data_IF_834646619491
#
_entry.id   IF_834646619491
#
_cell.length_a   1.000
_cell.length_b   1.000
_cell.length_c   1.000
_cell.angle_alpha   90.00
_cell.angle_beta   90.00
_cell.angle_gamma   90.00
#
_symmetry.space_group_name_H-M   'P 1'
#
loop_
_entity.id
_entity.type
_entity.pdbx_description
1 polymer ?
#
# COMPACT_ATOMS: atom_id res chain seq x y z
N UNK A 1 11.89 17.19 -16.06
CA UNK A 1 11.16 17.97 -15.60
C UNK A 1 12.38 18.21 -13.98
N UNK A 2 12.57 19.45 -13.81
CA UNK A 2 13.42 19.79 -12.66
C UNK A 2 12.87 19.39 -11.27
N UNK A 3 14.07 19.03 -10.11
CA UNK A 3 13.69 18.60 -8.92
C UNK A 3 13.09 19.63 -8.12
N UNK A 4 12.31 19.77 -7.68
CA UNK A 4 11.83 21.20 -6.50
C UNK A 4 13.18 21.07 -5.43
N UNK A 5 13.89 20.27 -5.08
CA UNK A 5 15.52 20.52 -4.28
C UNK A 5 16.47 21.33 -5.77
N UNK A 6 16.55 21.05 -7.13
CA UNK A 6 17.42 21.79 -7.53
C UNK A 6 16.57 23.15 -7.91
N UNK A 7 15.40 23.29 -8.47
CA UNK A 7 14.63 24.35 -8.08
C UNK A 7 14.83 25.32 -6.57
N UNK A 8 14.54 24.97 -5.97
CA UNK A 8 15.19 24.99 -4.72
C UNK A 8 16.50 25.76 -4.49
N UNK A 9 17.40 25.59 -4.60
CA UNK A 9 18.58 25.40 -4.34
C UNK A 9 19.35 26.52 -5.39
N UNK A 10 19.06 26.39 -6.56
CA UNK A 10 19.23 27.91 -7.79
C UNK A 10 18.15 28.60 -7.00
N UNK A 11 16.96 29.30 -6.79
CA UNK A 11 16.67 30.29 -6.23
C UNK A 11 17.30 30.48 -5.09
N UNK A 12 17.60 29.88 -3.79
CA UNK A 12 18.44 30.19 -2.87
C UNK A 12 19.79 31.02 -3.27
N UNK A 13 20.41 30.21 -4.55
CA UNK A 13 21.54 30.78 -4.77
C UNK A 13 21.38 32.40 -5.45
N UNK A 14 20.28 32.69 -6.29
CA UNK A 14 19.98 33.85 -6.81
C UNK A 14 19.51 35.18 -5.71
N UNK A 15 18.57 34.43 -4.75
CA UNK A 15 18.50 35.03 -3.53
C UNK A 15 19.72 35.72 -2.83
N UNK A 16 20.70 35.24 -2.25
CA UNK A 16 21.97 35.32 -2.02
C UNK A 16 22.90 36.30 -2.83
N UNK A 17 22.47 35.96 -4.05
CA UNK A 17 23.42 36.99 -4.82
C UNK A 17 22.63 38.23 -4.72
N UNK A 18 21.77 38.30 -4.83
CA UNK A 18 20.68 39.66 -4.86
C UNK A 18 20.79 40.32 -3.78
N UNK A 19 20.75 39.71 -2.41
CA UNK A 19 21.06 40.25 -0.96
C UNK A 19 22.26 41.12 -0.81
N UNK A 20 23.49 39.95 -1.74
CA UNK A 20 24.99 40.95 -1.43
C UNK A 20 25.45 41.82 -2.58
N UNK A 21 24.98 41.74 -3.76
CA UNK A 21 24.64 43.19 -4.54
C UNK A 21 23.55 43.87 -4.74
N UNK A 22 22.93 44.56 -4.01
CA UNK A 22 22.02 44.90 -4.49
C UNK A 22 21.34 45.90 -5.09
N UNK A 23 20.68 44.66 -6.47
CA UNK A 23 20.09 44.90 -7.44
C UNK A 23 18.67 45.41 -7.59
N UNK A 24 17.95 46.42 -7.68
CA UNK A 24 16.40 46.20 -7.86
C UNK A 24 15.79 45.49 -9.30
N UNK A 25 16.84 45.75 -9.89
CA UNK A 25 16.28 44.41 -11.20
C UNK A 25 16.62 43.43 -10.82
N UNK A 26 16.34 42.43 -9.81
CA UNK A 26 16.45 40.79 -9.55
C UNK A 26 15.98 40.34 -11.14
N UNK A 27 17.02 39.17 -11.42
CA UNK A 27 16.43 38.54 -12.32
C UNK A 27 16.14 36.96 -12.16
N UNK A 28 15.42 37.14 -10.95
CA UNK A 28 14.95 35.90 -10.47
C UNK A 28 13.15 35.96 -11.29
N UNK A 29 13.28 35.43 -12.45
CA UNK A 29 12.66 35.12 -13.86
C UNK A 29 11.26 34.75 -12.84
N UNK A 30 10.15 35.46 -13.05
CA UNK A 30 8.91 35.57 -12.39
C UNK A 30 8.10 34.03 -12.98
N UNK A 31 8.52 33.55 -13.72
CA UNK A 31 8.67 31.95 -14.42
C UNK A 31 9.32 30.60 -13.69
N UNK A 32 10.40 31.20 -12.82
CA UNK A 32 11.13 30.26 -11.92
C UNK A 32 10.66 30.20 -10.49
N UNK A 33 9.84 31.23 -10.03
CA UNK A 33 9.34 31.43 -8.98
C UNK A 33 7.86 30.66 -9.31
N UNK A 34 7.22 30.31 -10.38
CA UNK A 34 5.65 30.10 -10.74
C UNK A 34 6.14 28.44 -10.70
N UNK A 35 7.40 28.22 -11.42
CA UNK A 35 7.39 26.49 -11.40
C UNK A 35 7.91 26.05 -9.90
N UNK A 36 8.57 26.88 -8.88
CA UNK A 36 8.65 26.40 -7.73
C UNK A 36 7.30 26.32 -6.91
N UNK A 37 6.24 27.23 -7.53
CA UNK A 37 5.29 27.33 -6.86
C UNK A 37 4.56 26.04 -6.70
N UNK A 38 4.42 26.24 -8.05
CA UNK A 38 3.53 24.58 -8.69
C UNK A 38 4.04 23.68 -8.28
N UNK A 39 4.95 23.04 -7.86
CA UNK A 39 6.08 21.76 -7.92
C UNK A 39 5.34 21.63 -6.16
N UNK A 40 5.88 23.19 -5.84
CA UNK A 40 5.29 22.74 -4.04
C UNK A 40 3.91 22.38 -3.94
N UNK A 41 2.76 22.48 -4.38
CA UNK A 41 1.74 22.55 -4.73
C UNK A 41 1.64 21.21 -5.02
N UNK A 42 1.83 20.62 -5.88
CA UNK A 42 1.85 18.83 -6.13
C UNK A 42 2.78 18.69 -4.79
N UNK A 43 3.40 19.08 -4.01
CA UNK A 43 4.02 18.12 -3.33
C UNK A 43 3.59 18.29 -2.12
N UNK A 44 2.79 19.15 -1.80
CA UNK A 44 1.52 19.06 -0.44
C UNK A 44 0.62 18.70 -0.80
N UNK A 45 0.07 18.49 -1.90
CA UNK A 45 -1.17 17.37 -2.50
C UNK A 45 -0.80 15.97 -2.27
N UNK A 46 0.70 15.31 -2.42
CA UNK A 46 0.85 14.55 -1.93
C UNK A 46 1.11 13.97 -0.74
N UNK A 47 1.55 15.12 0.44
CA UNK A 47 1.83 14.81 1.42
C UNK A 47 0.32 14.34 2.07
N UNK A 48 -0.97 15.29 1.73
CA UNK A 48 -2.16 15.68 2.32
C UNK A 48 -2.52 14.00 1.80
N UNK A 49 -2.64 13.37 0.53
CA UNK A 49 -2.63 12.00 0.60
C UNK A 49 -2.10 10.52 1.63
N UNK A 50 -0.74 11.11 1.89
CA UNK A 50 -0.11 10.28 3.43
C UNK A 50 -0.75 10.48 4.11
N UNK A 51 -0.82 11.91 4.26
CA UNK A 51 -1.63 12.17 6.01
C UNK A 51 -2.75 11.41 5.88
N UNK A 52 -3.71 11.61 5.38
CA UNK A 52 -5.21 10.97 4.85
C UNK A 52 -5.12 9.15 5.52
N UNK A 53 -4.17 8.66 4.27
CA UNK A 53 -3.83 7.56 4.26
C UNK A 53 -3.51 6.90 5.60
N UNK A 54 -2.91 7.80 6.63
CA UNK A 54 -2.32 7.66 8.05
C UNK A 54 -3.13 7.52 8.89
N UNK A 55 -4.40 8.07 8.32
CA UNK A 55 -5.27 8.15 9.29
C UNK A 55 -6.49 6.99 8.88
N UNK A 56 -6.59 6.88 8.12
CA UNK A 56 -7.39 5.58 7.66
C UNK A 56 -6.74 4.51 8.64
N UNK A 57 -5.89 4.52 8.59
CA UNK A 57 -5.35 3.22 9.41
C UNK A 57 -5.13 3.33 10.79
N UNK A 58 -5.24 4.14 10.72
CA UNK A 58 -5.03 4.70 12.79
C UNK A 58 -3.85 4.98 13.48
N UNK A 59 -2.77 4.94 12.45
CA UNK A 59 -1.32 4.76 12.23
C UNK A 59 -0.61 6.43 13.17
N UNK A 60 -1.57 7.45 12.57
CA UNK A 60 -1.16 8.72 13.44
C UNK A 60 -0.99 8.42 15.14
N UNK A 61 -2.44 7.96 15.59
CA UNK A 61 -2.27 7.62 16.81
C UNK A 61 -1.25 6.86 17.74
N UNK A 62 -0.72 5.90 16.75
CA UNK A 62 0.26 4.68 17.33
C UNK A 62 1.72 5.37 17.20
N UNK A 63 1.74 6.92 16.62
CA UNK A 63 2.83 7.17 16.87
C UNK A 63 3.61 6.28 16.07
N UNK A 64 3.49 5.60 15.21
CA UNK A 64 4.26 5.20 13.56
C UNK A 64 4.95 5.86 12.61
N UNK A 65 5.55 5.67 12.25
CA UNK A 65 6.33 5.99 10.83
C UNK A 65 5.76 5.01 9.87
N UNK A 66 6.14 5.78 8.55
CA UNK A 66 5.52 5.07 7.45
C UNK A 66 7.07 3.55 7.20
N UNK A 67 7.96 3.24 8.23
CA UNK A 67 8.59 2.28 8.14
C UNK A 67 7.69 0.95 8.87
N UNK A 68 7.21 1.72 10.49
CA UNK A 68 6.64 1.13 11.06
C UNK A 68 5.18 0.73 10.56
N UNK A 69 4.64 1.05 9.14
CA UNK A 69 3.22 1.11 8.49
C UNK A 69 3.58 -0.14 7.54
N UNK A 70 4.83 -0.17 6.94
CA UNK A 70 5.55 -1.66 6.14
C UNK A 70 6.20 -2.64 7.42
N UNK A 71 6.44 -2.60 8.37
CA UNK A 71 6.46 -3.59 9.35
C UNK A 71 4.82 -4.26 9.62
N UNK A 72 4.22 -3.11 9.58
CA UNK A 72 3.01 -3.98 10.43
C UNK A 72 2.00 -4.33 8.76
N UNK A 73 1.86 -4.26 7.69
CA UNK A 73 1.50 -4.79 6.43
C UNK A 73 1.96 -5.82 6.60
N UNK A 74 3.73 -6.31 6.83
CA UNK A 74 4.81 -7.51 6.37
C UNK A 74 3.83 -8.66 7.45
N UNK A 75 3.80 -7.90 8.25
CA UNK A 75 3.22 -8.59 10.01
C UNK A 75 1.59 -9.06 9.83
N UNK A 76 0.99 -8.62 8.90
CA UNK A 76 -0.39 -8.32 8.59
C UNK A 76 -0.73 -9.76 7.09
N UNK A 77 -0.17 -9.30 6.41
CA UNK A 77 -0.47 -10.40 5.27
C UNK A 77 0.67 -11.59 5.91
N UNK A 78 1.37 -11.82 6.45
CA UNK A 78 2.18 -13.04 7.33
C UNK A 78 0.84 -13.71 7.99
N UNK A 79 0.27 -12.88 8.49
CA UNK A 79 -0.88 -13.43 9.32
C UNK A 79 -2.14 -13.74 8.76
N UNK A 80 -2.08 -13.17 7.71
CA UNK A 80 -3.20 -13.68 7.11
C UNK A 80 -3.09 -15.00 5.73
N UNK A 81 -1.90 -14.99 5.08
CA UNK A 81 -0.81 -16.43 4.87
C UNK A 81 -1.06 -17.69 5.96
N UNK A 82 -0.94 -17.37 7.04
CA UNK A 82 -0.87 -18.62 7.83
C UNK A 82 -2.14 -18.65 8.45
N UNK A 83 -3.35 -18.39 8.13
CA UNK A 83 -4.66 -18.51 8.03
C UNK A 83 -5.07 -20.13 7.25
N UNK A 84 -5.26 -21.14 8.00
CA UNK A 84 -5.79 -22.95 7.91
C UNK A 84 -7.20 -22.80 8.53
N UNK A 85 -7.90 -22.94 7.24
CA UNK A 85 -9.18 -23.85 7.64
C UNK A 85 -9.19 -25.08 7.86
N UNK A 86 -9.55 -25.40 8.95
CA UNK A 86 -10.11 -27.08 9.19
C UNK A 86 -11.76 -27.30 8.86
N UNK A 87 -11.62 -28.65 8.01
CA UNK A 87 -13.16 -28.66 7.42
C UNK A 87 -13.35 -30.25 7.74
N UNK A 88 -14.59 -30.44 8.74
CA UNK A 88 -15.27 -31.73 8.66
C UNK A 88 -15.74 -32.25 7.19
N UNK A 89 -15.10 -33.19 6.95
CA UNK A 89 -16.50 -33.33 5.91
C UNK A 89 -16.97 -34.39 6.27
N UNK A 90 -19.13 -34.35 6.01
CA UNK A 90 -19.60 -35.44 6.07
C UNK A 90 -19.21 -37.21 6.08
N UNK A 91 -19.68 -38.23 6.61
CA UNK A 91 -19.61 -39.59 5.98
C UNK A 91 -20.48 -39.62 4.39
N UNK A 92 -19.86 -39.86 3.27
CA UNK A 92 -20.90 -39.56 2.33
C UNK A 92 -21.30 -41.14 2.20
N UNK A 93 -20.55 -42.40 2.71
CA UNK A 93 -21.40 -43.73 2.90
C UNK A 93 -22.58 -43.86 3.75
N UNK A 94 -22.65 -43.03 4.61
CA UNK A 94 -24.14 -43.33 5.14
C UNK A 94 -25.28 -42.36 4.35
N UNK A 95 -24.81 -41.66 2.84
CA UNK A 95 -26.10 -41.62 1.88
C UNK A 95 -26.24 -41.98 1.02
N UNK A 96 -24.92 -42.38 0.57
CA UNK A 96 -24.91 -42.92 -0.58
C UNK A 96 -24.13 -44.52 -0.84
N UNK A 97 -24.69 -45.31 -1.97
CA UNK A 97 -24.23 -46.53 -2.43
C UNK A 97 -22.19 -46.50 -2.40
N UNK A 98 -21.17 -46.70 -2.24
CA UNK A 98 -20.09 -46.84 -2.33
C UNK A 98 -19.73 -46.09 -3.53
N UNK A 99 -19.84 -46.82 -4.76
CA UNK A 99 -19.61 -46.19 -5.98
C UNK A 99 -19.64 -45.02 -6.42
N UNK A 100 -20.46 -43.95 -5.72
CA UNK A 100 -21.17 -42.92 -5.75
C UNK A 100 -20.61 -42.36 -4.64
N UNK A 101 -20.63 -42.69 -3.39
CA UNK A 101 -20.01 -41.96 -2.10
C UNK A 101 -18.23 -41.61 -3.11
N UNK A 102 -17.85 -42.41 -2.86
CA UNK A 102 -16.17 -42.08 -2.95
C UNK A 102 -16.29 -41.07 -4.50
N UNK A 103 -17.24 -40.92 -5.42
CA UNK A 103 -16.81 -39.95 -6.51
C UNK A 103 -17.39 -38.51 -5.75
N UNK A 104 -18.59 -38.71 -4.95
CA UNK A 104 -19.38 -37.73 -4.55
C UNK A 104 -17.90 -36.93 -3.28
N UNK A 105 -16.98 -37.69 -2.82
CA UNK A 105 -16.34 -37.20 -1.78
C UNK A 105 -15.02 -36.78 -2.74
N UNK A 106 -14.31 -37.35 -3.69
CA UNK A 106 -13.66 -36.68 -4.47
C UNK A 106 -14.21 -34.94 -5.03
N UNK A 107 -15.38 -35.25 -5.95
CA UNK A 107 -15.58 -34.15 -6.07
C UNK A 107 -15.58 -32.80 -5.02
N UNK A 108 -16.16 -33.28 -3.71
CA UNK A 108 -16.41 -31.95 -3.15
C UNK A 108 -14.63 -31.83 -2.43
N UNK A 109 -13.97 -32.88 -2.59
CA UNK A 109 -12.32 -32.35 -2.00
C UNK A 109 -11.57 -31.34 -3.19
N UNK A 110 -11.94 -31.53 -5.08
CA UNK A 110 -11.56 -31.31 -5.54
C UNK A 110 -11.97 -29.44 -5.47
N UNK A 111 -13.36 -29.44 -5.66
CA UNK A 111 -14.22 -28.33 -5.33
C UNK A 111 -13.93 -27.18 -3.83
N UNK A 112 -13.11 -27.83 -2.64
CA UNK A 112 -12.82 -27.36 -1.96
C UNK A 112 -11.33 -26.96 -2.29
N UNK A 113 -10.28 -27.31 -2.59
CA UNK A 113 -9.52 -27.00 -3.00
C UNK A 113 -9.05 -25.96 -4.01
N UNK A 114 -9.97 -25.93 -4.88
CA UNK A 114 -10.17 -24.91 -6.08
C UNK A 114 -10.68 -23.73 -5.62
N UNK A 115 -11.95 -23.71 -4.68
CA UNK A 115 -12.22 -22.53 -4.41
C UNK A 115 -11.50 -21.58 -3.19
N UNK A 116 -10.91 -22.69 -2.18
CA UNK A 116 -10.00 -22.00 -1.54
C UNK A 116 -8.49 -21.74 -2.08
N UNK A 117 -8.04 -22.28 -3.05
CA UNK A 117 -6.94 -21.99 -3.47
C UNK A 117 -7.30 -20.57 -4.21
N UNK A 118 -8.88 -20.31 -4.96
CA UNK A 118 -9.06 -19.08 -5.20
C UNK A 118 -9.04 -17.89 -4.34
N UNK A 119 -9.42 -18.09 -3.32
CA UNK A 119 -9.38 -17.36 -2.17
C UNK A 119 -8.12 -17.12 -1.16
N UNK A 120 -6.98 -18.21 -1.95
CA UNK A 120 -5.81 -17.88 -0.99
C UNK A 120 -6.02 -18.59 0.39
N UNK A 121 -6.73 -19.40 0.56
CA UNK A 121 -6.91 -20.10 2.06
C UNK A 121 -6.42 -21.67 2.07
N UNK A 122 -5.33 -21.83 2.95
CA UNK A 122 -5.34 -23.03 3.14
C UNK A 122 -6.05 -23.96 3.49
N UNK A 123 -6.41 -25.18 3.24
CA UNK A 123 -7.56 -25.50 3.93
C UNK A 123 -7.20 -27.33 4.09
N UNK A 124 -7.21 -28.06 5.42
CA UNK A 124 -6.75 -29.05 5.97
C UNK A 124 -8.13 -29.92 5.90
N UNK A 125 -8.18 -31.26 5.44
CA UNK A 125 -9.48 -32.02 5.54
C UNK A 125 -8.91 -32.55 6.81
N UNK A 126 -10.23 -33.02 8.24
CA UNK A 126 -9.94 -33.89 9.16
C UNK A 126 -10.17 -35.45 8.62
#
# INVERSE_FOLDING_TARGET
>A
MTDITELAQWLKLEVHRAVSDFNPQMNIKTRDLKELVEALEKAQAKADVYDMLRDDYGLREKGVGLTCFVDWQAKRIAELESRTVTVKLPDYRNTYKAPLADEVEHQVRLALELFSSAAGIKVEAE
#
